data_IF_985971719152
#
_entry.id   IF_985971719152
#
_cell.length_a   1.000
_cell.length_b   1.000
_cell.length_c   1.000
_cell.angle_alpha   90.00
_cell.angle_beta   90.00
_cell.angle_gamma   90.00
#
_symmetry.space_group_name_H-M   'P 1'
#
loop_
_entity.id
_entity.type
_entity.pdbx_description
1 polymer ?
#
# COMPACT_ATOMS: atom_id res chain seq x y z
N UNK A 1 -47.24 -25.74 0.69
CA UNK A 1 -47.18 -24.21 -0.04
C UNK A 1 -46.08 -24.57 -0.25
N UNK A 2 -45.31 -23.65 -0.82
CA UNK A 2 -43.76 -23.21 -1.79
C UNK A 2 -43.04 -22.97 -0.49
N UNK A 3 -41.61 -23.51 -0.13
CA UNK A 3 -40.63 -23.08 0.50
C UNK A 3 -40.26 -21.49 0.19
N UNK A 4 -39.63 -20.61 0.99
CA UNK A 4 -39.73 -19.27 1.07
C UNK A 4 -37.75 -19.14 1.05
N UNK A 5 -36.93 -18.97 0.88
CA UNK A 5 -35.29 -18.64 1.11
C UNK A 5 -34.39 -17.66 1.73
N UNK A 6 -34.00 -17.39 2.36
CA UNK A 6 -33.26 -16.18 3.01
C UNK A 6 -32.75 -15.70 1.50
N UNK A 7 -32.48 -14.20 1.44
CA UNK A 7 -31.96 -13.41 0.08
C UNK A 7 -30.59 -13.89 0.14
N UNK A 8 -29.71 -14.12 1.21
CA UNK A 8 -28.51 -13.94 1.23
C UNK A 8 -27.71 -15.37 1.04
N UNK A 9 -27.92 -15.93 2.02
CA UNK A 9 -27.59 -17.43 2.58
C UNK A 9 -28.21 -18.53 1.64
N UNK A 10 -29.22 -17.97 1.12
CA UNK A 10 -30.21 -19.05 0.42
C UNK A 10 -30.84 -19.76 1.73
N UNK A 11 -30.49 -20.13 2.60
CA UNK A 11 -31.18 -21.06 3.45
C UNK A 11 -33.17 -21.01 3.47
N UNK A 12 -33.34 -22.14 3.47
CA UNK A 12 -35.16 -22.58 3.72
C UNK A 12 -35.55 -21.94 4.65
N UNK A 13 -36.54 -21.16 4.30
CA UNK A 13 -37.27 -20.94 5.97
C UNK A 13 -38.51 -21.66 5.66
N UNK A 14 -38.29 -23.07 6.72
CA UNK A 14 -39.34 -23.84 7.23
C UNK A 14 -40.57 -23.18 7.44
N UNK A 15 -41.93 -23.23 6.61
CA UNK A 15 -43.02 -22.90 7.76
C UNK A 15 -43.73 -23.83 8.53
N UNK A 16 -44.44 -23.25 9.14
CA UNK A 16 -45.00 -24.38 10.65
C UNK A 16 -46.06 -25.59 10.25
N UNK A 17 -45.51 -26.75 10.40
CA UNK A 17 -45.89 -27.97 9.24
C UNK A 17 -45.95 -28.43 8.15
N UNK A 18 -45.05 -27.39 7.52
CA UNK A 18 -44.64 -27.92 6.66
C UNK A 18 -43.16 -29.06 6.73
N UNK A 19 -42.91 -29.68 5.29
CA UNK A 19 -41.31 -30.43 5.99
C UNK A 19 -41.39 -32.05 6.59
N UNK A 20 -43.09 -31.96 6.78
CA UNK A 20 -42.93 -33.52 7.41
C UNK A 20 -42.52 -34.55 7.29
N UNK A 21 -41.56 -35.36 7.97
CA UNK A 21 -40.57 -36.10 7.53
C UNK A 21 -39.23 -36.16 6.87
N UNK A 22 -39.17 -34.55 6.40
CA UNK A 22 -37.90 -33.97 5.80
C UNK A 22 -37.33 -32.86 6.81
N UNK A 23 -37.98 -32.59 8.16
CA UNK A 23 -37.64 -31.41 8.47
C UNK A 23 -35.97 -31.67 8.95
N UNK A 24 -35.11 -32.55 9.52
CA UNK A 24 -34.10 -32.67 10.02
C UNK A 24 -32.98 -32.43 8.93
N UNK A 25 -32.88 -33.33 7.64
CA UNK A 25 -32.25 -33.30 6.97
C UNK A 25 -32.26 -31.70 5.99
N UNK A 26 -33.56 -30.58 6.47
CA UNK A 26 -33.47 -29.14 5.79
C UNK A 26 -32.85 -28.49 7.10
N UNK A 27 -32.73 -28.58 8.01
CA UNK A 27 -32.12 -28.40 9.06
C UNK A 27 -30.96 -28.33 9.07
N UNK A 28 -30.27 -29.70 8.82
CA UNK A 28 -28.94 -29.90 8.73
C UNK A 28 -28.52 -29.42 7.43
N UNK A 29 -29.08 -29.12 6.42
CA UNK A 29 -28.17 -28.55 4.97
C UNK A 29 -28.27 -26.85 5.35
N UNK A 30 -29.23 -26.47 5.95
CA UNK A 30 -29.02 -24.86 6.24
C UNK A 30 -27.84 -24.34 7.17
N UNK A 31 -27.42 -25.48 8.34
CA UNK A 31 -26.35 -25.59 9.10
C UNK A 31 -25.12 -25.34 8.17
N UNK A 32 -24.79 -26.71 7.29
CA UNK A 32 -24.08 -26.90 6.41
C UNK A 32 -23.84 -25.56 5.51
N UNK A 33 -24.77 -24.80 4.32
CA UNK A 33 -24.76 -23.21 4.41
C UNK A 33 -24.45 -22.20 5.62
N UNK A 34 -24.47 -22.71 6.49
CA UNK A 34 -23.89 -21.73 7.70
C UNK A 34 -22.33 -21.80 7.76
N UNK A 35 -22.37 -23.32 7.79
CA UNK A 35 -21.09 -23.51 8.38
C UNK A 35 -19.97 -23.22 6.81
N UNK A 36 -20.35 -23.34 5.68
CA UNK A 36 -19.67 -22.99 4.61
C UNK A 36 -19.26 -21.52 4.35
N UNK A 37 -20.49 -20.59 4.39
CA UNK A 37 -20.25 -19.07 5.07
C UNK A 37 -19.51 -18.50 5.67
N UNK A 38 -19.58 -19.16 6.78
CA UNK A 38 -18.42 -18.87 7.97
C UNK A 38 -17.15 -19.18 7.35
N UNK A 39 -16.42 -20.74 7.35
CA UNK A 39 -15.58 -21.11 7.36
C UNK A 39 -15.72 -21.95 5.58
N UNK A 40 -16.00 -22.11 5.20
CA UNK A 40 -15.50 -22.67 4.05
C UNK A 40 -14.73 -22.34 2.72
N UNK A 41 -14.26 -23.09 2.38
CA UNK A 41 -13.63 -22.74 1.08
C UNK A 41 -13.36 -23.90 -0.24
N UNK A 42 -13.32 -22.55 -1.04
CA UNK A 42 -13.26 -23.00 -2.65
C UNK A 42 -12.22 -22.88 -3.67
N UNK A 43 -11.74 -23.86 -3.69
CA UNK A 43 -10.41 -24.05 -4.74
C UNK A 43 -10.76 -24.30 -6.10
N UNK A 44 -11.00 -22.87 -7.01
CA UNK A 44 -11.60 -23.11 -7.87
C UNK A 44 -10.91 -22.41 -9.67
N UNK A 45 -10.80 -23.13 -10.51
CA UNK A 45 -9.96 -23.70 -11.33
C UNK A 45 -10.71 -22.14 -12.47
N UNK A 46 -9.88 -21.48 -12.76
CA UNK A 46 -10.16 -20.30 -13.76
C UNK A 46 -9.74 -19.81 -15.08
N UNK A 47 -9.12 -21.34 -15.31
CA UNK A 47 -7.88 -21.15 -16.59
C UNK A 47 -8.41 -20.99 -17.64
N UNK A 48 -7.50 -20.35 -18.29
CA UNK A 48 -8.06 -19.98 -20.08
C UNK A 48 -8.42 -18.20 -20.60
N UNK A 49 -9.23 -18.12 -21.03
CA UNK A 49 -9.57 -17.01 -21.61
C UNK A 49 -11.03 -16.49 -21.33
N UNK A 50 -11.64 -17.73 -20.73
CA UNK A 50 -13.11 -17.62 -20.64
C UNK A 50 -13.92 -17.59 -19.53
N UNK A 51 -14.54 -16.34 -19.11
CA UNK A 51 -15.56 -15.84 -18.33
C UNK A 51 -16.22 -16.91 -17.33
N UNK A 52 -16.09 -17.13 -15.89
CA UNK A 52 -16.32 -18.23 -15.45
C UNK A 52 -17.46 -17.46 -14.19
N UNK A 53 -18.68 -18.00 -13.82
CA UNK A 53 -19.71 -17.89 -12.82
C UNK A 53 -20.04 -18.57 -12.00
N UNK A 54 -19.79 -18.13 -10.84
CA UNK A 54 -19.66 -19.16 -9.25
C UNK A 54 -21.73 -19.53 -9.21
N UNK A 55 -21.72 -20.75 -9.19
CA UNK A 55 -22.96 -21.21 -9.24
C UNK A 55 -23.65 -20.84 -7.76
N UNK A 56 -24.61 -20.83 -7.47
CA UNK A 56 -25.86 -20.45 -6.13
C UNK A 56 -26.72 -21.00 -6.01
N UNK A 57 -27.29 -22.17 -5.40
CA UNK A 57 -28.67 -22.54 -5.16
C UNK A 57 -29.22 -22.36 -3.75
N UNK A 58 -30.58 -22.76 -3.77
CA UNK A 58 -31.54 -22.69 -2.74
C UNK A 58 -30.76 -23.76 -1.68
N UNK A 59 -30.71 -23.51 -0.24
CA UNK A 59 -30.56 -24.69 0.76
C UNK A 59 -29.39 -25.31 -0.06
N UNK A 60 -28.64 -25.44 -0.77
CA UNK A 60 -27.49 -26.20 -1.45
C UNK A 60 -26.37 -26.40 -0.60
N UNK A 61 -26.15 -27.51 0.52
CA UNK A 61 -24.90 -27.61 1.01
C UNK A 61 -23.84 -28.13 -0.04
N UNK A 62 -23.97 -28.50 -1.02
CA UNK A 62 -22.63 -28.83 -2.03
C UNK A 62 -21.67 -27.31 -2.82
N UNK A 63 -20.86 -26.92 -2.14
CA UNK A 63 -20.60 -25.84 -2.32
C UNK A 63 -19.51 -25.92 -2.67
N UNK A 64 -18.82 -26.93 -3.35
CA UNK A 64 -18.11 -27.40 -4.54
C UNK A 64 -18.43 -27.30 -5.82
N UNK A 65 -19.53 -27.32 -6.18
CA UNK A 65 -20.57 -27.63 -7.67
C UNK A 65 -21.36 -26.84 -8.26
N UNK A 66 -22.29 -27.21 -6.91
CA UNK A 66 -23.96 -26.27 -7.20
C UNK A 66 -24.25 -25.09 -6.65
N UNK A 67 -23.51 -24.74 -5.38
CA UNK A 67 -23.77 -23.41 -4.27
C UNK A 67 -22.00 -22.57 -4.17
N UNK A 68 -21.03 -23.26 -5.43
CA UNK A 68 -19.94 -22.54 -5.24
C UNK A 68 -19.50 -21.52 -4.37
N UNK A 69 -20.58 -19.98 -4.58
CA UNK A 69 -20.52 -18.94 -4.18
C UNK A 69 -20.89 -19.09 -2.70
N UNK A 70 -21.68 -20.18 -2.50
CA UNK A 70 -21.01 -20.60 -0.67
C UNK A 70 -20.21 -20.72 0.23
N UNK A 71 -19.33 -20.66 -0.13
CA UNK A 71 -17.98 -20.35 0.34
C UNK A 71 -17.68 -19.09 0.61
N UNK A 72 -16.79 -19.01 2.51
CA UNK A 72 -16.66 -17.85 2.67
C UNK A 72 -15.31 -17.03 2.13
N UNK A 73 -14.06 -18.36 1.85
CA UNK A 73 -12.85 -18.36 0.82
C UNK A 73 -13.07 -18.68 -0.32
N UNK A 74 -12.92 -17.74 -1.43
CA UNK A 74 -12.54 -18.45 -3.04
C UNK A 74 -11.36 -18.51 -3.48
N UNK A 75 -10.45 -19.46 -3.35
CA UNK A 75 -9.13 -19.50 -4.13
C UNK A 75 -9.54 -19.73 -5.91
N UNK A 76 -9.03 -18.81 -6.45
CA UNK A 76 -9.34 -18.45 -8.31
C UNK A 76 -7.88 -19.05 -8.50
N UNK A 77 -7.72 -20.49 -9.26
CA UNK A 77 -6.36 -20.94 -9.52
C UNK A 77 -6.21 -21.16 -11.26
N UNK A 78 -5.18 -21.72 -11.53
CA UNK A 78 -4.89 -21.52 -12.91
C UNK A 78 -4.00 -20.65 -13.66
N UNK A 79 -3.74 -20.89 -14.97
CA UNK A 79 -3.50 -19.59 -16.14
C UNK A 79 -4.22 -19.24 -17.01
N UNK A 80 -4.11 -18.07 -17.15
CA UNK A 80 -4.81 -17.27 -17.46
C UNK A 80 -4.19 -17.05 -19.05
N UNK A 81 -4.91 -17.02 -20.06
CA UNK A 81 -4.65 -16.83 -21.19
C UNK A 81 -5.46 -15.48 -22.16
N UNK A 82 -5.93 -14.87 -20.97
CA UNK A 82 -6.47 -13.91 -21.75
C UNK A 82 -6.88 -12.99 -20.65
N UNK A 83 -8.05 -12.08 -20.33
CA UNK A 83 -8.70 -11.24 -19.32
C UNK A 83 -10.00 -11.83 -19.31
N UNK A 84 -10.45 -12.04 -17.82
CA UNK A 84 -11.24 -12.74 -17.59
C UNK A 84 -12.23 -12.01 -16.15
N UNK A 85 -13.39 -12.26 -16.70
CA UNK A 85 -14.31 -11.98 -15.46
C UNK A 85 -14.99 -13.18 -14.48
N UNK A 86 -15.03 -13.40 -13.32
CA UNK A 86 -15.30 -14.38 -12.58
C UNK A 86 -16.26 -13.72 -11.63
N UNK A 87 -17.66 -14.02 -12.10
CA UNK A 87 -19.10 -13.10 -11.79
C UNK A 87 -19.52 -14.02 -10.42
N UNK A 88 -19.90 -13.46 -9.55
CA UNK A 88 -20.91 -13.93 -8.23
C UNK A 88 -21.91 -13.61 -8.44
N UNK A 89 -22.92 -14.64 -7.56
CA UNK A 89 -24.25 -14.10 -7.49
C UNK A 89 -24.48 -12.52 -7.53
N UNK A 90 -25.70 -12.02 -7.69
CA UNK A 90 -26.12 -10.40 -7.53
C UNK A 90 -26.93 -10.72 -6.36
N UNK A 91 -26.05 -10.33 -4.86
CA UNK A 91 -26.78 -11.02 -3.74
C UNK A 91 -25.77 -10.05 -2.85
N UNK A 92 -26.15 -9.88 -1.79
CA UNK A 92 -25.41 -9.13 -0.66
C UNK A 92 -24.22 -10.36 0.46
N UNK A 93 -23.15 -9.53 -0.01
CA UNK A 93 -22.41 -11.15 0.81
C UNK A 93 -20.92 -10.73 0.61
N UNK A 94 -19.99 -11.10 1.77
CA UNK A 94 -19.05 -10.93 2.08
C UNK A 94 -17.98 -12.11 1.50
N UNK A 95 -16.66 -11.65 1.19
CA UNK A 95 -16.31 -12.93 0.43
C UNK A 95 -14.95 -12.67 1.01
N UNK A 96 -14.01 -13.65 1.13
CA UNK A 96 -12.28 -13.57 1.02
C UNK A 96 -11.97 -13.89 -0.62
N UNK A 97 -11.45 -13.15 -1.18
CA UNK A 97 -11.10 -13.66 -2.77
C UNK A 97 -9.43 -13.86 -2.91
N UNK A 98 -9.35 -14.90 -3.37
CA UNK A 98 -7.49 -14.66 -3.16
C UNK A 98 -7.01 -15.15 -4.79
N UNK A 99 -6.28 -14.13 -5.72
CA UNK A 99 -6.37 -14.47 -7.02
C UNK A 99 -4.99 -15.19 -6.93
N UNK A 100 -4.68 -16.33 -7.16
CA UNK A 100 -4.13 -17.68 -7.29
C UNK A 100 -3.94 -17.94 -8.87
N UNK A 101 -3.75 -17.01 -9.42
CA UNK A 101 -3.83 -17.26 -10.88
C UNK A 101 -2.57 -17.00 -11.53
N UNK A 102 -2.22 -17.71 -12.63
CA UNK A 102 -0.71 -17.20 -13.36
C UNK A 102 -0.65 -16.47 -14.87
N UNK A 103 0.27 -16.14 -15.41
CA UNK A 103 0.03 -15.52 -16.48
C UNK A 103 0.14 -14.30 -16.61
N UNK A 104 0.17 -13.12 -17.45
CA UNK A 104 0.08 -11.60 -18.00
C UNK A 104 -1.19 -10.92 -18.21
N UNK A 105 -2.28 -11.50 -17.97
CA UNK A 105 -3.44 -11.12 -17.62
C UNK A 105 -4.02 -10.64 -16.10
N UNK A 106 -5.67 -9.75 -17.04
CA UNK A 106 -5.90 -9.78 -15.68
C UNK A 106 -7.52 -10.41 -15.12
N UNK A 107 -7.44 -10.28 -13.42
CA UNK A 107 -8.64 -11.16 -13.01
C UNK A 107 -9.78 -10.41 -12.57
N UNK A 108 -10.66 -9.97 -12.85
CA UNK A 108 -11.85 -9.01 -12.47
C UNK A 108 -12.84 -9.52 -11.90
N UNK A 109 -13.48 -9.37 -10.50
CA UNK A 109 -14.83 -10.01 -10.21
C UNK A 109 -15.52 -9.06 -10.02
N UNK A 110 -17.00 -9.58 -10.46
CA UNK A 110 -17.96 -8.79 -10.74
C UNK A 110 -19.66 -9.63 -10.56
N UNK A 111 -20.42 -8.48 -10.22
CA UNK A 111 -21.79 -9.43 -9.67
C UNK A 111 -22.08 -9.77 -11.02
N UNK A 112 -22.78 -11.41 -11.39
CA UNK A 112 -23.50 -11.25 -12.35
C UNK A 112 -24.75 -10.06 -12.73
N UNK A 113 -24.33 -9.99 -14.27
CA UNK A 113 -25.05 -8.79 -15.05
C UNK A 113 -24.92 -7.44 -14.70
N UNK A 114 -23.52 -7.67 -14.37
CA UNK A 114 -23.18 -6.03 -13.72
C UNK A 114 -21.57 -5.94 -13.73
N UNK A 115 -21.17 -6.42 -14.84
CA UNK A 115 -19.45 -6.30 -15.25
C UNK A 115 -18.91 -5.19 -15.37
N UNK A 116 -19.55 -3.81 -15.33
CA UNK A 116 -19.24 -2.98 -15.36
C UNK A 116 -18.64 -2.03 -13.74
N UNK A 117 -19.12 -2.82 -12.65
CA UNK A 117 -19.13 -3.04 -11.71
C UNK A 117 -17.82 -3.73 -10.73
N UNK A 118 -17.08 -4.11 -11.36
CA UNK A 118 -16.46 -4.85 -11.13
C UNK A 118 -14.90 -4.13 -10.36
N UNK A 119 -14.41 -4.99 -9.70
CA UNK A 119 -12.95 -5.06 -9.24
C UNK A 119 -12.02 -6.00 -9.34
N UNK A 120 -10.49 -5.26 -10.14
CA UNK A 120 -9.17 -6.10 -10.49
C UNK A 120 -8.81 -6.81 -9.16
N UNK A 121 -8.67 -7.87 -9.54
CA UNK A 121 -8.15 -8.49 -7.80
C UNK A 121 -6.61 -8.89 -8.41
N UNK A 122 -4.99 -8.03 -7.59
CA UNK A 122 -4.11 -8.21 -7.96
C UNK A 122 -3.48 -9.64 -7.47
N UNK A 123 -3.36 -10.42 -9.07
CA UNK A 123 -1.91 -11.53 -8.87
C UNK A 123 -1.38 -11.96 -7.47
N UNK A 124 -1.41 -12.70 -6.72
CA UNK A 124 -1.09 -13.19 -5.31
C UNK A 124 -1.53 -12.65 -4.20
N UNK A 125 -2.45 -11.89 -4.42
CA UNK A 125 -2.98 -11.15 -3.18
C UNK A 125 -4.26 -11.58 -2.91
N UNK A 126 -4.61 -11.67 -1.30
CA UNK A 126 -6.49 -11.97 -0.92
C UNK A 126 -6.91 -10.60 -1.01
N UNK A 127 -8.24 -10.59 -1.20
CA UNK A 127 -8.82 -9.34 -1.29
C UNK A 127 -10.39 -9.70 -0.62
N UNK A 128 -10.40 -8.57 0.81
CA UNK A 128 -11.75 -8.92 1.26
C UNK A 128 -12.41 -8.04 0.50
N UNK A 129 -13.66 -8.73 -0.07
CA UNK A 129 -14.37 -7.79 -1.14
C UNK A 129 -16.20 -8.26 -0.48
N UNK A 130 -16.84 -7.06 -0.87
CA UNK A 130 -18.15 -7.51 -0.48
C UNK A 130 -19.12 -7.06 -1.78
N UNK A 131 -20.92 -7.85 -2.01
CA UNK A 131 -21.53 -6.78 -3.07
C UNK A 131 -21.93 -6.32 -2.45
N UNK A 132 -22.18 -4.61 -2.71
CA UNK A 132 -23.28 -4.05 -2.61
C UNK A 132 -24.66 -3.53 -3.48
N UNK A 133 -25.37 -4.26 -3.01
CA UNK A 133 -27.07 -4.12 -3.39
C UNK A 133 -27.45 -4.98 -4.32
N UNK A 134 -26.39 -5.75 -4.49
CA UNK A 134 -26.26 -7.23 -5.25
C UNK A 134 -25.93 -6.34 -6.84
N UNK A 135 -25.54 -5.61 -7.18
CA UNK A 135 -25.04 -5.03 -8.22
C UNK A 135 -23.15 -4.49 -8.19
N UNK A 136 -23.15 -4.30 -7.66
CA UNK A 136 -20.89 -3.80 -7.43
C UNK A 136 -20.40 -4.92 -6.15
N UNK A 137 -19.56 -4.98 -6.89
CA UNK A 137 -18.73 -5.55 -5.62
C UNK A 137 -17.42 -4.39 -5.16
N UNK A 138 -17.34 -4.48 -4.11
CA UNK A 138 -16.34 -3.29 -3.47
C UNK A 138 -15.14 -4.02 -2.96
N UNK A 139 -14.18 -3.96 -2.93
CA UNK A 139 -12.80 -4.06 -1.88
C UNK A 139 -12.72 -3.44 -0.40
N UNK A 140 -12.89 -4.03 0.39
CA UNK A 140 -12.99 -3.61 1.81
C UNK A 140 -12.14 -2.48 1.97
N UNK A 141 -11.02 -2.45 1.63
CA UNK A 141 -9.36 -2.27 1.66
C UNK A 141 -8.67 -0.92 0.31
N UNK A 142 -9.33 -1.10 -0.93
CA UNK A 142 -9.05 -0.85 -1.83
C UNK A 142 -9.35 0.53 -2.50
N UNK A 143 -10.00 1.44 -1.02
CA UNK A 143 -10.24 2.79 -1.36
C UNK A 143 -10.12 3.81 0.23
N UNK A 144 -8.05 3.66 0.41
CA UNK A 144 -8.00 4.37 1.08
C UNK A 144 -8.80 4.15 2.91
N UNK A 145 -7.80 3.01 3.46
CA UNK A 145 -7.84 3.69 5.00
C UNK A 145 -7.57 5.03 4.98
N UNK A 146 -8.35 5.83 5.17
CA UNK A 146 -9.11 7.20 5.22
C UNK A 146 -8.18 7.75 6.33
N UNK A 147 -7.14 7.15 7.63
CA UNK A 147 -6.99 7.46 8.39
C UNK A 147 -6.21 5.69 9.00
N UNK A 148 -5.02 5.32 8.93
CA UNK A 148 -4.77 4.31 9.67
C UNK A 148 -3.52 5.02 10.86
N UNK A 149 -4.47 4.22 11.82
CA UNK A 149 -3.99 4.74 13.51
C UNK A 149 -2.59 3.46 13.43
N UNK A 150 -1.87 3.49 14.06
CA UNK A 150 -0.98 2.35 14.35
C UNK A 150 -1.00 2.79 16.02
N UNK A 151 -1.19 2.06 17.05
CA UNK A 151 -1.04 1.89 18.59
C UNK A 151 0.30 1.86 18.79
N UNK A 152 1.52 1.37 17.87
CA UNK A 152 2.67 0.99 18.21
C UNK A 152 3.47 0.64 16.68
N UNK A 153 3.60 -0.36 16.69
CA UNK A 153 5.33 -0.08 15.68
C UNK A 153 4.83 -0.36 14.05
N UNK A 154 4.62 0.17 13.24
CA UNK A 154 4.74 -0.04 11.78
C UNK A 154 5.81 -0.85 11.15
N UNK A 155 5.84 -1.79 10.51
CA UNK A 155 6.54 -2.37 9.78
C UNK A 155 6.37 -2.43 8.43
N UNK A 156 7.68 -1.87 7.80
CA UNK A 156 7.27 -1.89 6.09
C UNK A 156 8.40 -2.59 5.55
N UNK A 157 8.12 -3.78 5.01
CA UNK A 157 9.37 -4.74 4.26
C UNK A 157 9.59 -4.35 2.99
N UNK A 158 9.37 -3.26 2.30
CA UNK A 158 9.40 -2.91 1.44
C UNK A 158 9.46 -1.42 1.06
N UNK A 159 9.31 -1.23 -0.11
CA UNK A 159 9.28 0.63 -0.19
C UNK A 159 7.93 1.10 0.04
N UNK A 160 8.03 2.22 0.62
CA UNK A 160 6.74 3.20 1.05
C UNK A 160 7.28 4.36 0.53
N UNK A 161 6.18 4.59 -0.10
CA UNK A 161 5.96 5.88 -1.07
C UNK A 161 4.70 7.04 -0.39
N UNK A 162 5.47 7.96 -0.03
CA UNK A 162 4.53 8.91 0.82
C UNK A 162 4.23 10.12 -0.05
N UNK A 163 3.12 10.73 -0.48
CA UNK A 163 3.11 12.06 -1.79
C UNK A 163 2.70 12.71 -0.88
N UNK A 164 2.67 12.80 0.17
CA UNK A 164 2.28 14.22 1.38
C UNK A 164 3.61 14.85 2.43
N UNK A 165 3.05 15.97 3.45
CA UNK A 165 3.66 15.86 4.37
C UNK A 165 4.36 14.92 5.32
N UNK A 166 5.06 14.48 5.68
CA UNK A 166 5.82 13.53 6.67
C UNK A 166 5.99 14.70 8.05
N UNK A 167 5.12 14.47 8.79
CA UNK A 167 5.34 14.93 10.19
C UNK A 167 6.16 13.90 10.98
N UNK A 168 7.08 14.52 11.58
CA UNK A 168 7.40 13.53 12.57
C UNK A 168 7.94 14.42 13.81
N UNK A 169 6.81 14.06 15.00
CA UNK A 169 7.41 14.74 16.45
C UNK A 169 8.52 14.77 17.19
N UNK A 170 9.24 13.50 16.66
CA UNK A 170 10.31 12.86 17.71
C UNK A 170 11.51 12.72 16.52
N UNK A 171 12.72 11.84 16.95
CA UNK A 171 13.43 11.49 15.77
C UNK A 171 13.18 10.79 14.49
N UNK A 172 13.66 11.54 13.00
CA UNK A 172 13.75 10.35 12.15
C UNK A 172 15.22 9.94 12.16
N UNK A 173 15.82 8.49 11.82
CA UNK A 173 16.70 7.83 12.01
C UNK A 173 17.02 7.23 10.55
N UNK A 174 17.98 7.80 9.83
CA UNK A 174 18.42 6.79 8.26
C UNK A 174 19.49 6.25 8.34
N UNK A 175 19.27 4.99 8.54
CA UNK A 175 19.82 4.40 8.43
C UNK A 175 21.20 3.89 7.23
N UNK A 176 20.91 4.29 6.16
CA UNK A 176 21.55 4.48 5.21
C UNK A 176 21.70 6.16 4.25
N UNK A 177 21.15 6.18 3.10
CA UNK A 177 21.33 7.60 2.47
C UNK A 177 20.19 8.10 2.47
N UNK A 178 19.81 9.57 3.07
CA UNK A 178 19.59 10.68 2.92
C UNK A 178 19.48 11.10 1.49
N UNK A 179 18.67 11.22 0.51
CA UNK A 179 18.80 12.31 -0.83
C UNK A 179 17.53 12.89 -0.31
N UNK A 180 18.17 14.59 -0.88
CA UNK A 180 16.58 15.77 -0.86
C UNK A 180 17.38 16.40 -2.10
N UNK A 181 16.27 16.50 -3.08
CA UNK A 181 16.00 17.07 -4.01
C UNK A 181 16.25 18.85 -4.11
N UNK A 182 15.05 19.13 -2.67
CA UNK A 182 14.82 20.63 -2.57
C UNK A 182 15.79 20.91 -1.26
N UNK A 183 15.36 21.91 -0.34
CA UNK A 183 16.20 22.62 0.35
C UNK A 183 15.74 21.65 1.66
N UNK A 184 17.02 21.76 2.49
CA UNK A 184 17.22 21.20 3.94
C UNK A 184 17.42 22.61 4.40
N UNK A 185 16.00 22.90 5.10
CA UNK A 185 15.86 23.52 6.42
C UNK A 185 15.68 23.13 7.89
N UNK A 186 17.36 23.56 8.61
CA UNK A 186 17.10 23.39 10.44
C UNK A 186 16.64 24.57 11.19
N UNK A 187 16.14 24.52 11.29
CA UNK A 187 15.55 25.70 12.36
C UNK A 187 16.44 26.20 13.28
N UNK A 188 16.94 24.74 13.83
CA UNK A 188 18.53 24.91 14.88
C UNK A 188 19.65 24.30 14.62
N UNK A 189 20.54 23.76 14.76
CA UNK A 189 21.82 23.45 14.86
C UNK A 189 21.53 22.16 13.97
N UNK A 190 22.43 22.20 12.69
CA UNK A 190 22.67 21.07 11.35
C UNK A 190 23.87 20.74 12.30
N UNK A 191 24.41 19.34 12.55
CA UNK A 191 25.42 18.73 13.41
C UNK A 191 25.91 17.71 12.47
N UNK A 192 27.16 17.90 11.38
CA UNK A 192 28.09 17.39 11.12
C UNK A 192 29.41 16.62 11.25
N UNK A 193 29.79 15.47 11.45
CA UNK A 193 30.00 14.74 12.65
C UNK A 193 31.52 14.82 11.69
N UNK A 194 31.22 14.69 10.09
CA UNK A 194 32.04 14.26 9.43
C UNK A 194 32.56 15.04 8.35
N UNK A 195 32.45 14.92 7.20
CA UNK A 195 31.99 16.27 6.02
C UNK A 195 31.21 16.57 4.88
N UNK A 196 31.23 18.19 4.62
CA UNK A 196 30.04 18.58 4.52
C UNK A 196 30.84 18.75 2.74
N UNK A 197 30.70 18.65 1.56
CA UNK A 197 30.84 18.71 0.39
C UNK A 197 29.62 19.28 -0.06
N UNK A 198 30.79 20.70 -0.21
CA UNK A 198 29.69 21.73 -0.76
C UNK A 198 30.52 21.81 -2.78
N UNK A 199 29.36 21.85 -3.87
CA UNK A 199 29.43 22.25 -4.61
C UNK A 199 29.63 23.57 -5.28
N UNK A 200 28.64 23.99 -4.26
CA UNK A 200 28.35 25.85 -4.87
C UNK A 200 28.30 26.71 -3.75
N UNK A 201 28.24 27.49 -3.38
CA UNK A 201 28.83 28.83 -3.02
C UNK A 201 27.93 28.49 -1.40
N UNK A 202 29.10 29.07 -0.45
CA UNK A 202 28.80 28.69 1.28
C UNK A 202 28.56 29.86 1.59
N UNK A 203 26.86 30.71 2.13
CA UNK A 203 27.26 31.85 2.35
C UNK A 203 26.46 31.35 4.02
N UNK A 204 27.59 32.08 4.69
CA UNK A 204 27.30 32.51 6.48
C UNK A 204 26.90 34.27 6.82
N UNK A 205 26.28 33.94 7.35
CA UNK A 205 25.32 35.25 7.57
C UNK A 205 25.35 35.50 9.01
N UNK A 206 26.50 34.96 9.62
CA UNK A 206 27.07 35.84 11.20
C UNK A 206 28.31 35.55 11.28
N UNK A 207 28.65 36.56 11.97
CA UNK A 207 29.91 37.17 12.45
C UNK A 207 31.07 36.00 13.70
N UNK A 208 30.48 35.08 13.69
CA UNK A 208 31.13 34.40 14.79
C UNK A 208 31.67 32.60 14.39
N UNK A 209 31.87 32.53 13.17
CA UNK A 209 32.19 31.49 12.85
C UNK A 209 33.81 30.86 13.20
N UNK A 210 33.93 30.35 13.74
CA UNK A 210 35.40 29.53 13.93
C UNK A 210 35.13 28.71 12.56
N UNK A 211 35.62 29.29 11.51
CA UNK A 211 35.85 28.43 10.16
C UNK A 211 37.29 28.03 9.73
N UNK A 212 37.62 27.05 10.71
CA UNK A 212 39.10 26.92 10.59
C UNK A 212 38.98 26.15 8.78
N UNK A 213 39.53 27.40 8.10
CA UNK A 213 39.98 26.34 6.63
C UNK A 213 41.39 26.70 6.50
N UNK A 214 41.29 25.09 6.49
CA UNK A 214 43.12 24.66 6.08
C UNK A 214 42.87 24.20 4.90
N UNK A 215 42.32 25.07 4.35
CA UNK A 215 43.24 25.35 2.73
C UNK A 215 44.16 25.84 2.02
N UNK A 216 44.73 25.76 1.19
CA UNK A 216 45.47 26.57 0.17
C UNK A 216 45.65 28.02 -0.08
N UNK A 217 44.60 27.91 -0.23
CA UNK A 217 43.36 29.39 -0.76
C UNK A 217 41.99 29.78 0.05
N UNK A 218 42.36 30.15 0.47
CA UNK A 218 40.93 31.26 1.12
C UNK A 218 40.71 32.29 -0.25
N UNK A 219 39.96 31.99 -1.29
CA UNK A 219 39.72 33.44 -2.17
C UNK A 219 38.29 34.12 -1.57
N UNK A 220 38.42 35.82 -1.26
CA UNK A 220 37.12 36.07 -0.95
C UNK A 220 37.04 37.08 -1.73
N UNK A 221 36.16 36.56 -2.69
CA UNK A 221 35.46 36.93 -3.91
C UNK A 221 34.45 38.22 -3.23
N UNK A 222 34.65 39.14 -2.91
CA UNK A 222 33.94 40.65 -2.59
C UNK A 222 34.58 42.08 -3.21
N UNK A 223 33.64 42.57 -3.52
CA UNK A 223 34.02 44.10 -4.09
C UNK A 223 34.36 44.86 -3.12
N UNK A 224 33.93 44.52 -1.95
CA UNK A 224 34.24 45.35 -0.83
C UNK A 224 35.20 45.37 -0.28
N UNK A 225 36.12 44.69 0.14
CA UNK A 225 37.29 44.46 0.99
C UNK A 225 37.69 42.55 1.06
N UNK A 226 38.64 42.99 0.11
CA UNK A 226 39.54 41.41 0.16
C UNK A 226 40.82 41.96 0.50
N UNK A 227 40.88 41.67 1.90
CA UNK A 227 42.56 41.57 2.94
C UNK A 227 42.36 40.28 2.62
N UNK A 228 43.68 40.29 2.41
CA UNK A 228 44.56 38.74 2.07
C UNK A 228 45.40 38.67 3.15
N UNK A 229 45.22 38.05 4.46
CA UNK A 229 45.93 38.02 5.52
C UNK A 229 47.20 36.56 5.35
N UNK A 230 48.42 37.20 4.57
CA UNK A 230 49.31 36.25 4.96
C UNK A 230 50.25 35.83 6.07
N UNK A 231 50.01 34.67 6.40
CA UNK A 231 51.05 34.42 7.78
C UNK A 231 52.31 33.84 7.25
N UNK A 232 53.66 34.61 7.33
CA UNK A 232 54.56 33.47 6.17
C UNK A 232 55.90 34.05 7.37
N UNK A 233 56.79 33.17 7.15
CA UNK A 233 58.26 33.09 8.29
C UNK A 233 59.21 34.64 6.92
N UNK A 234 58.85 34.74 5.65
CA UNK A 234 59.46 35.40 4.64
C UNK A 234 59.08 36.66 4.95
N UNK A 235 59.71 37.95 4.37
CA UNK A 235 59.59 38.80 4.03
C UNK A 235 58.68 39.30 3.09
N UNK A 236 57.67 40.21 3.16
CA UNK A 236 56.44 40.40 1.89
C UNK A 236 57.07 40.48 0.53
N UNK A 237 56.41 40.18 -0.37
CA UNK A 237 56.94 40.64 -1.75
C UNK A 237 55.86 40.41 -2.29
N UNK A 238 55.62 41.54 -3.27
CA UNK A 238 54.03 41.27 -4.25
C UNK A 238 52.86 41.19 -3.54
N UNK A 239 52.67 41.91 -2.81
CA UNK A 239 51.46 42.59 -2.44
C UNK A 239 50.66 43.78 -2.98
N UNK A 240 48.82 44.26 -2.63
CA UNK A 240 48.27 45.20 -3.32
C UNK A 240 47.88 46.05 -2.00
N UNK A 241 47.74 47.56 -2.11
CA UNK A 241 47.11 47.87 -1.22
C UNK A 241 46.58 47.51 -0.25
N UNK A 242 46.46 47.41 1.32
CA UNK A 242 45.76 47.11 1.93
C UNK A 242 46.28 45.53 2.24
N UNK A 243 46.45 44.81 1.95
CA UNK A 243 46.96 43.22 2.38
C UNK A 243 48.05 43.31 3.78
N UNK A 244 47.05 42.75 4.59
CA UNK A 244 48.10 42.75 5.26
C UNK A 244 48.86 41.03 5.83
N UNK A 245 50.22 41.41 6.14
CA UNK A 245 51.35 40.45 6.34
C UNK A 245 51.71 40.10 7.69
N UNK A 246 51.38 39.17 8.38
CA UNK A 246 52.10 38.88 9.70
C UNK A 246 53.27 37.99 9.16
N UNK A 247 54.70 38.29 9.97
CA UNK A 247 55.74 37.88 9.45
C UNK A 247 55.98 36.88 11.54
N UNK A 248 56.39 35.61 11.37
CA UNK A 248 56.29 35.41 12.75
C UNK A 248 58.18 34.49 12.56
N UNK A 249 58.47 34.71 13.27
CA UNK A 249 59.96 33.98 13.72
C UNK A 249 60.29 32.84 14.44
#
# INVERSE_FOLDING_TARGET
>A
MASTYTARLKMEVMEAGANSGTWGNNTNDNLKVIDASIGGYLSKSVSGSANVTLTTANRDPDVETTNEAGNAIIDMNGTLSGNIYVFLPAIEREYILYNNTSGSYTLQVAPTGHAANNITLTQGAHTIAYTQNGNRVKDLFASSLGNLSVLGTASVGGISTLTGNVAMSANATVGAKLTVTGDIIASANANVTTNVNVTGNITAHTTTSNVNVSSKTLTLDDDQIAYVRTLSTSAPSGGASGDIWYKYS
#
